data_IF_467216096704
#
_entry.id   IF_467216096704
#
_cell.length_a   1.000
_cell.length_b   1.000
_cell.length_c   1.000
_cell.angle_alpha   90.00
_cell.angle_beta   90.00
_cell.angle_gamma   90.00
#
_symmetry.space_group_name_H-M   'P 1'
#
loop_
_entity.id
_entity.type
_entity.pdbx_description
1 polymer ?
#
# COMPACT_ATOMS: atom_id res chain seq x y z
N UNK A 1 4.89 49.99 3.29
CA UNK A 1 5.83 49.04 3.95
C UNK A 1 5.06 48.20 4.53
N UNK A 2 4.98 47.07 3.76
CA UNK A 2 4.65 45.77 3.73
C UNK A 2 5.64 44.86 4.42
N UNK A 3 4.81 44.68 5.54
CA UNK A 3 5.76 43.31 6.39
C UNK A 3 5.07 42.31 5.72
N UNK A 4 5.99 41.38 4.75
CA UNK A 4 5.51 40.01 4.46
C UNK A 4 6.09 39.55 6.01
N UNK A 5 5.32 38.87 6.81
CA UNK A 5 5.75 37.64 7.72
C UNK A 5 5.56 36.32 7.19
N UNK A 6 6.64 36.17 6.61
CA UNK A 6 7.13 34.59 6.10
C UNK A 6 6.66 33.98 7.46
N UNK A 7 5.68 32.92 7.42
CA UNK A 7 5.24 32.25 8.25
C UNK A 7 5.91 30.95 7.50
N UNK A 8 7.00 30.60 8.24
CA UNK A 8 8.03 29.07 7.93
C UNK A 8 6.79 28.89 8.94
N UNK A 9 6.36 27.02 8.19
CA UNK A 9 5.23 26.20 8.98
C UNK A 9 6.59 25.42 9.86
N UNK A 10 6.21 25.42 10.96
CA UNK A 10 7.34 24.84 11.94
C UNK A 10 6.44 23.93 11.93
N UNK A 11 6.92 22.60 10.62
CA UNK A 11 6.49 21.15 11.30
C UNK A 11 7.26 20.62 11.67
N UNK A 12 7.06 19.72 12.29
CA UNK A 12 7.07 18.65 13.71
C UNK A 12 8.41 17.95 12.89
N UNK A 13 9.40 17.98 13.44
CA UNK A 13 10.47 16.49 12.60
C UNK A 13 9.94 15.59 12.79
N UNK A 14 9.71 15.14 11.14
CA UNK A 14 9.14 13.79 10.98
C UNK A 14 10.20 12.61 11.69
N UNK A 15 9.49 11.39 11.92
CA UNK A 15 10.38 10.72 12.17
C UNK A 15 11.50 10.56 11.21
N UNK A 16 12.81 9.99 11.70
CA UNK A 16 14.20 9.95 10.79
C UNK A 16 14.32 8.14 10.93
N UNK A 17 14.33 7.46 9.38
CA UNK A 17 14.75 6.03 9.94
C UNK A 17 16.37 6.34 10.61
N UNK A 18 16.92 4.93 11.33
CA UNK A 18 18.07 4.45 11.76
C UNK A 18 18.67 4.49 10.70
N UNK A 19 20.34 5.00 10.92
CA UNK A 19 21.27 5.36 9.64
C UNK A 19 21.58 3.73 9.22
N UNK A 20 21.65 3.86 8.15
CA UNK A 20 21.86 2.49 7.06
C UNK A 20 20.46 1.61 6.64
N UNK A 21 19.56 1.92 7.22
CA UNK A 21 18.30 1.64 6.71
C UNK A 21 17.64 1.10 5.51
N UNK A 22 17.46 0.03 5.20
CA UNK A 22 17.32 0.23 3.95
C UNK A 22 16.15 0.58 3.07
N UNK A 23 16.11 0.89 1.98
CA UNK A 23 14.70 0.99 0.93
C UNK A 23 13.68 0.28 0.86
N UNK A 24 12.83 0.24 0.65
CA UNK A 24 11.44 -0.60 1.06
C UNK A 24 10.86 0.27 0.06
N UNK A 25 10.69 -0.69 -1.06
CA UNK A 25 9.91 -0.92 -2.57
C UNK A 25 8.83 -1.54 -2.14
N UNK A 26 7.15 -1.13 -1.86
CA UNK A 26 6.12 -2.07 -2.40
C UNK A 26 5.16 -1.44 -3.46
N UNK A 27 5.32 -2.75 -4.34
CA UNK A 27 4.45 -2.99 -5.63
C UNK A 27 3.14 -3.26 -5.21
N UNK A 28 1.94 -2.56 -4.98
CA UNK A 28 0.62 -3.36 -5.09
C UNK A 28 0.28 -2.99 -6.58
N UNK A 29 -0.45 -4.38 -6.87
CA UNK A 29 -1.12 -4.76 -8.10
C UNK A 29 -2.51 -4.23 -7.58
N UNK A 30 -3.63 -3.92 -8.91
CA UNK A 30 -4.93 -3.59 -8.69
C UNK A 30 -5.55 -4.71 -9.50
N UNK A 31 -6.65 -5.55 -9.03
CA UNK A 31 -7.39 -6.54 -9.26
C UNK A 31 -6.88 -7.71 -9.79
N UNK A 32 -5.44 -7.84 -9.05
CA UNK A 32 -4.68 -9.26 -9.56
C UNK A 32 -5.11 -10.12 -8.70
N UNK A 33 -5.06 -11.52 -9.09
CA UNK A 33 -5.78 -12.26 -8.22
C UNK A 33 -4.09 -13.34 -7.87
N UNK A 34 -4.14 -14.13 -6.80
CA UNK A 34 -3.28 -15.29 -6.28
C UNK A 34 -2.56 -16.37 -7.21
N UNK A 35 -3.57 -16.88 -8.04
CA UNK A 35 -2.95 -17.48 -9.50
C UNK A 35 -2.90 -16.66 -10.55
N UNK A 36 -2.48 -15.21 -10.77
CA UNK A 36 -2.33 -14.58 -11.69
C UNK A 36 -0.53 -14.49 -12.29
N UNK A 37 0.00 -14.93 -11.39
CA UNK A 37 1.53 -14.97 -11.46
C UNK A 37 2.44 -16.05 -11.45
N UNK A 38 3.17 -16.54 -12.52
CA UNK A 38 3.35 -18.02 -12.67
C UNK A 38 3.77 -18.27 -11.63
N UNK A 39 4.84 -17.83 -10.84
CA UNK A 39 5.37 -18.31 -9.35
C UNK A 39 4.36 -18.89 -8.67
N UNK A 40 2.91 -18.66 -8.94
CA UNK A 40 1.36 -19.73 -8.35
C UNK A 40 1.13 -20.30 -9.06
N UNK A 41 1.32 -20.48 -10.27
CA UNK A 41 1.14 -21.45 -11.42
C UNK A 41 0.19 -20.82 -12.19
N UNK A 42 0.16 -19.41 -12.74
CA UNK A 42 -0.28 -18.96 -13.73
C UNK A 42 0.11 -19.07 -14.88
N UNK A 43 -0.60 -19.25 -16.40
CA UNK A 43 -0.23 -19.70 -17.71
C UNK A 43 0.22 -18.25 -18.03
N UNK A 44 0.15 -17.21 -17.26
CA UNK A 44 1.22 -15.88 -17.97
C UNK A 44 2.51 -16.04 -17.48
N UNK A 45 3.09 -15.61 -18.73
CA UNK A 45 4.57 -15.21 -17.85
C UNK A 45 4.55 -13.69 -17.50
N UNK A 46 5.14 -14.36 -16.56
CA UNK A 46 5.68 -12.93 -15.33
C UNK A 46 7.31 -12.96 -14.74
N UNK A 47 8.19 -13.13 -15.44
CA UNK A 47 9.73 -13.60 -15.83
C UNK A 47 10.12 -12.43 -14.50
N UNK A 48 9.94 -11.64 -14.45
CA UNK A 48 10.67 -10.71 -13.41
C UNK A 48 9.86 -10.83 -11.78
N UNK A 49 8.61 -11.08 -11.90
CA UNK A 49 8.19 -11.09 -10.54
C UNK A 49 8.24 -13.05 -10.21
N UNK A 50 8.83 -13.53 -11.34
CA UNK A 50 8.72 -14.69 -10.75
C UNK A 50 10.28 -15.00 -10.21
N UNK A 51 11.34 -14.36 -10.67
CA UNK A 51 12.47 -14.09 -10.07
C UNK A 51 12.67 -13.49 -9.53
N UNK A 52 11.81 -12.79 -8.81
CA UNK A 52 11.72 -12.51 -7.77
C UNK A 52 11.50 -13.19 -6.09
N UNK A 53 10.07 -14.18 -6.88
CA UNK A 53 9.93 -15.30 -6.07
C UNK A 53 10.95 -16.48 -5.60
N UNK A 54 11.90 -16.76 -6.86
CA UNK A 54 12.55 -17.68 -6.54
C UNK A 54 13.97 -17.32 -5.54
N UNK A 55 13.92 -15.96 -5.37
CA UNK A 55 14.99 -15.46 -4.39
C UNK A 55 14.46 -14.60 -3.15
N UNK A 56 13.02 -14.89 -3.00
CA UNK A 56 12.56 -14.24 -1.71
C UNK A 56 11.09 -15.50 -1.34
N UNK A 57 10.95 -14.24 -0.28
CA UNK A 57 9.79 -15.17 0.02
C UNK A 57 8.45 -15.39 -0.52
N UNK A 58 7.92 -16.47 -0.27
CA UNK A 58 6.35 -16.17 -1.19
C UNK A 58 5.59 -16.94 0.21
N UNK A 59 4.51 -15.83 0.14
CA UNK A 59 2.99 -16.33 1.06
C UNK A 59 2.24 -16.98 0.51
N UNK A 60 1.92 -17.96 0.60
CA UNK A 60 0.44 -19.12 0.59
C UNK A 60 -0.81 -18.36 1.37
N UNK A 61 -0.42 -17.83 2.43
CA UNK A 61 -1.57 -17.78 3.37
C UNK A 61 -1.45 -16.02 3.40
N UNK A 62 -1.46 -15.05 2.41
CA UNK A 62 -1.67 -13.36 2.41
C UNK A 62 -2.83 -13.33 2.28
N UNK A 63 -3.24 -12.29 3.67
CA UNK A 63 -4.95 -11.82 2.97
C UNK A 63 -4.99 -10.49 2.89
N UNK A 64 -5.37 -9.99 1.96
CA UNK A 64 -5.81 -8.65 2.10
C UNK A 64 -7.86 -8.18 2.50
N UNK A 65 -7.66 -7.02 2.24
CA UNK A 65 -9.24 -6.76 2.27
C UNK A 65 -9.93 -6.95 1.23
N UNK A 66 -11.63 -7.26 1.19
CA UNK A 66 -12.09 -7.34 0.13
C UNK A 66 -12.25 -6.72 -1.45
N UNK A 67 -11.82 -5.19 -0.91
CA UNK A 67 -11.72 -4.03 -2.37
C UNK A 67 -10.77 -3.48 -2.33
N UNK A 68 -10.14 -3.09 -3.00
CA UNK A 68 -9.16 -2.09 -3.49
C UNK A 68 -8.89 -1.31 -2.72
N UNK A 69 -9.90 -0.03 -2.65
CA UNK A 69 -9.66 1.23 -1.66
C UNK A 69 -9.54 0.58 -0.20
N UNK A 70 -10.47 -0.33 0.14
CA UNK A 70 -10.29 -0.83 1.84
C UNK A 70 -8.74 -0.84 2.09
N UNK A 71 -8.07 -1.76 1.10
CA UNK A 71 -6.58 -2.44 1.17
C UNK A 71 -5.96 -1.41 1.14
N UNK A 72 -5.92 -0.60 0.37
CA UNK A 72 -5.21 0.74 0.04
C UNK A 72 -4.80 1.50 1.30
N UNK A 73 -6.38 2.02 1.70
CA UNK A 73 -6.64 2.77 3.39
C UNK A 73 -6.02 1.91 4.48
N UNK A 74 -6.40 0.42 4.75
CA UNK A 74 -5.54 -0.04 5.70
C UNK A 74 -3.92 -0.08 5.18
N UNK A 75 -3.36 -0.38 4.09
CA UNK A 75 -1.39 -0.38 3.59
C UNK A 75 -1.66 0.82 4.61
N UNK A 76 -1.78 2.27 3.63
CA UNK A 76 -1.46 3.44 3.89
C UNK A 76 -1.63 4.50 5.34
N UNK A 77 -2.14 3.59 6.14
CA UNK A 77 -2.79 4.21 7.27
C UNK A 77 -2.12 3.10 9.06
N UNK A 78 -1.99 1.81 8.17
CA UNK A 78 -1.47 1.12 9.51
C UNK A 78 -2.84 0.47 10.37
N UNK A 79 -4.24 1.00 9.67
CA UNK A 79 -5.80 0.98 10.61
C UNK A 79 -6.53 0.22 10.03
N UNK A 80 -7.43 -0.67 10.80
CA UNK A 80 -8.52 -1.16 9.80
C UNK A 80 -9.66 -0.06 8.92
N UNK A 81 -9.55 -0.47 7.78
CA UNK A 81 -10.15 0.13 7.05
C UNK A 81 -11.43 0.88 7.53
N UNK A 82 -12.64 0.28 8.51
CA UNK A 82 -13.84 0.66 8.97
C UNK A 82 -13.27 2.15 9.53
N UNK A 83 -12.07 1.73 10.39
CA UNK A 83 -11.52 2.58 11.70
C UNK A 83 -10.62 4.36 10.95
N UNK A 84 -10.26 4.50 9.29
CA UNK A 84 -10.45 5.27 8.63
C UNK A 84 -11.33 6.14 7.60
N UNK A 85 -12.75 5.54 7.95
CA UNK A 85 -13.74 5.65 7.01
C UNK A 85 -13.82 5.15 5.85
N UNK A 86 -13.34 3.93 5.46
CA UNK A 86 -13.39 3.71 4.00
C UNK A 86 -14.03 2.32 4.72
N UNK A 87 -15.58 2.18 4.04
CA UNK A 87 -15.63 0.92 4.51
C UNK A 87 -16.16 0.07 2.88
N UNK A 88 -16.43 1.30 2.03
CA UNK A 88 -16.28 0.27 0.50
C UNK A 88 -15.66 0.88 -0.50
N UNK A 89 -15.65 0.92 -1.77
CA UNK A 89 -15.26 1.13 -3.04
C UNK A 89 -14.88 2.64 -2.65
N UNK A 90 -14.39 3.85 -3.07
CA UNK A 90 -14.08 5.04 -2.87
C UNK A 90 -15.14 5.59 -3.34
N UNK A 91 -15.44 5.37 -4.15
CA UNK A 91 -16.51 5.94 -5.64
C UNK A 91 -18.02 5.49 -5.25
N UNK A 92 -18.33 4.81 -4.00
CA UNK A 92 -19.38 4.16 -3.58
C UNK A 92 -19.92 4.92 -2.33
N UNK A 93 -20.84 5.78 -2.45
CA UNK A 93 -21.42 6.21 -0.83
C UNK A 93 -22.30 4.91 -0.19
N UNK A 94 -21.61 3.98 0.70
CA UNK A 94 -22.84 3.25 1.36
C UNK A 94 -23.93 3.58 2.48
N UNK A 95 -23.69 4.91 3.14
CA UNK A 95 -24.11 5.36 4.14
C UNK A 95 -23.60 5.05 5.41
N UNK A 96 -22.37 4.63 5.36
CA UNK A 96 -21.26 3.88 6.53
C UNK A 96 -20.38 4.64 5.99
N UNK A 97 -19.48 4.43 7.35
CA UNK A 97 -17.61 4.88 7.06
C UNK A 97 -17.48 3.34 6.91
#
# INVERSE_FOLDING_TARGET
>A
MSSDIDIIPNWPAGPTPPQDSPNILIVLFDDVGFSDFGCYGSPISTPTIDQLAANGLRYTGFHTTAMCSTTRAALLTGRNHHSTGVGCLANFDSGYP
#
